data_IF_295700549786
#
_entry.id   IF_295700549786
#
_cell.length_a   1.000
_cell.length_b   1.000
_cell.length_c   1.000
_cell.angle_alpha   90.00
_cell.angle_beta   90.00
_cell.angle_gamma   90.00
#
_symmetry.space_group_name_H-M   'P 1'
#
loop_
_entity.id
_entity.type
_entity.pdbx_description
1 polymer ?
#
# COMPACT_ATOMS: atom_id res chain seq x y z
N UNK A 1 8.05 -7.28 15.70
CA UNK A 1 9.25 -7.31 15.60
C UNK A 1 9.70 -8.44 14.63
N UNK A 2 10.25 -7.90 13.59
CA UNK A 2 11.14 -8.87 12.78
C UNK A 2 12.57 -8.89 13.22
N UNK A 3 13.21 -10.22 13.38
CA UNK A 3 14.66 -10.73 13.26
C UNK A 3 14.89 -11.41 12.12
N UNK A 4 16.08 -10.66 11.47
CA UNK A 4 16.76 -11.82 10.33
C UNK A 4 18.63 -11.79 10.85
N UNK A 5 18.48 -13.12 10.62
CA UNK A 5 19.81 -13.47 10.95
C UNK A 5 20.84 -13.99 9.38
N UNK A 6 22.02 -13.82 9.68
CA UNK A 6 22.43 -14.56 8.34
C UNK A 6 22.73 -15.92 8.60
N UNK A 7 22.62 -16.34 7.33
CA UNK A 7 22.32 -17.57 7.31
C UNK A 7 23.54 -18.74 8.07
N UNK A 8 24.21 -18.15 8.00
CA UNK A 8 25.96 -19.13 9.26
C UNK A 8 25.56 -18.10 10.35
N UNK A 9 24.75 -17.60 11.01
CA UNK A 9 25.09 -16.77 11.96
C UNK A 9 25.29 -15.77 12.28
N UNK A 10 26.44 -14.93 11.95
CA UNK A 10 27.67 -14.48 12.05
C UNK A 10 26.93 -12.72 12.21
N UNK A 11 25.79 -12.57 11.77
CA UNK A 11 25.27 -11.12 12.31
C UNK A 11 23.94 -11.44 12.28
N UNK A 12 23.15 -10.63 12.96
CA UNK A 12 21.77 -10.45 13.52
C UNK A 12 21.08 -8.92 13.31
N UNK A 13 20.08 -8.87 12.59
CA UNK A 13 19.08 -7.17 12.67
C UNK A 13 18.18 -7.86 13.37
N UNK A 14 17.72 -6.95 14.02
CA UNK A 14 16.40 -7.20 14.55
C UNK A 14 15.36 -5.50 14.48
N UNK A 15 14.30 -5.01 14.06
CA UNK A 15 13.61 -4.14 13.87
C UNK A 15 12.11 -4.78 14.71
N UNK A 16 11.87 -3.31 16.16
CA UNK A 16 10.31 -3.77 16.77
C UNK A 16 9.66 -2.78 15.57
N UNK A 17 8.77 -3.72 15.14
CA UNK A 17 7.14 -2.60 14.82
C UNK A 17 6.19 -1.89 16.00
N UNK A 18 6.38 -1.16 15.54
CA UNK A 18 5.71 -0.02 16.93
C UNK A 18 4.10 0.26 16.54
N UNK A 19 4.18 0.50 14.63
CA UNK A 19 2.73 0.63 14.73
C UNK A 19 2.26 -0.64 13.08
N UNK A 20 1.34 -1.00 13.16
CA UNK A 20 0.95 -2.01 12.48
C UNK A 20 1.09 -1.27 10.56
N UNK A 21 1.03 0.02 10.36
CA UNK A 21 0.57 0.67 9.50
C UNK A 21 1.76 1.40 8.63
N UNK A 22 2.37 0.34 8.04
CA UNK A 22 3.73 0.39 7.04
C UNK A 22 4.39 -0.55 6.68
N UNK A 23 5.80 -0.07 5.51
CA UNK A 23 6.43 -1.45 5.64
C UNK A 23 7.52 -1.16 6.85
N UNK A 24 7.84 -2.25 6.55
CA UNK A 24 9.03 -2.21 8.01
C UNK A 24 10.32 -2.68 7.32
N UNK A 25 11.26 -1.75 6.62
CA UNK A 25 12.43 -1.98 6.37
C UNK A 25 13.42 -2.61 7.49
N UNK A 26 14.41 -3.31 6.40
CA UNK A 26 15.72 -4.16 7.47
C UNK A 26 16.72 -3.72 6.30
N UNK A 27 17.51 -2.44 6.61
CA UNK A 27 18.82 -1.93 5.89
C UNK A 27 19.75 -2.64 6.92
N UNK A 28 21.18 -1.99 6.07
CA UNK A 28 22.17 -2.80 6.15
C UNK A 28 22.22 -4.12 6.11
N UNK A 29 21.74 -5.17 4.98
CA UNK A 29 21.94 -6.17 4.68
C UNK A 29 23.44 -6.15 3.52
N UNK A 30 23.91 -7.35 3.91
CA UNK A 30 25.43 -7.47 2.82
C UNK A 30 24.39 -7.93 1.47
N UNK A 31 25.27 -7.40 0.63
CA UNK A 31 24.77 -8.06 -0.39
C UNK A 31 25.30 -9.47 -0.78
N UNK A 32 24.87 -10.08 -1.51
CA UNK A 32 24.68 -11.61 -2.05
C UNK A 32 24.61 -12.46 -0.48
N UNK A 33 24.15 -11.88 0.12
CA UNK A 33 23.91 -13.33 1.51
C UNK A 33 22.96 -13.14 1.70
N UNK A 34 22.73 -14.57 2.01
CA UNK A 34 21.50 -15.31 2.62
C UNK A 34 20.79 -15.13 3.75
N UNK A 35 19.92 -14.30 4.16
CA UNK A 35 19.30 -13.83 5.29
C UNK A 35 17.86 -15.01 5.88
N UNK A 36 17.97 -15.24 7.19
CA UNK A 36 16.55 -16.43 7.56
C UNK A 36 15.90 -15.06 8.40
N UNK A 37 14.59 -14.71 8.46
CA UNK A 37 13.65 -13.76 8.55
C UNK A 37 12.76 -14.00 9.90
N UNK A 38 12.29 -13.75 10.81
CA UNK A 38 11.36 -14.13 11.48
C UNK A 38 10.52 -13.08 11.99
N UNK A 39 8.98 -12.98 11.33
CA UNK A 39 8.06 -12.16 12.08
C UNK A 39 7.19 -12.33 13.15
N UNK A 40 7.70 -12.06 14.24
CA UNK A 40 6.99 -12.23 15.08
C UNK A 40 5.63 -10.81 15.51
N UNK A 41 4.37 -11.24 15.47
CA UNK A 41 3.03 -9.89 15.20
C UNK A 41 2.45 -10.34 16.80
N UNK A 42 2.17 -9.28 16.88
CA UNK A 42 1.72 -9.23 18.59
C UNK A 42 0.12 -8.83 18.63
N UNK A 43 -1.08 -9.35 18.52
CA UNK A 43 -2.01 -8.66 18.33
C UNK A 43 -1.99 -7.93 19.56
N UNK A 44 -2.32 -6.31 20.43
CA UNK A 44 -2.43 -5.85 20.82
C UNK A 44 -4.48 -5.62 20.94
N UNK A 45 -5.06 -6.80 21.41
CA UNK A 45 -6.61 -6.34 21.41
C UNK A 45 -7.11 -6.30 22.82
N UNK A 46 -7.61 -4.66 22.91
CA UNK A 46 -9.17 -4.13 23.48
C UNK A 46 -9.80 -4.06 22.89
N UNK A 47 -10.81 -4.72 22.28
CA UNK A 47 -12.06 -4.36 21.43
C UNK A 47 -12.07 -5.36 20.44
N UNK A 48 -13.64 -6.04 20.20
CA UNK A 48 -13.64 -7.11 19.28
C UNK A 48 -13.51 -6.72 17.80
N UNK A 49 -13.20 -7.95 16.81
CA UNK A 49 -13.31 -7.53 15.12
C UNK A 49 -12.26 -7.06 14.47
N UNK A 50 -10.86 -7.04 15.03
CA UNK A 50 -9.87 -6.97 13.86
C UNK A 50 -9.16 -8.45 13.39
N UNK A 51 -9.39 -8.00 12.01
CA UNK A 51 -8.95 -9.48 11.05
C UNK A 51 -7.74 -10.00 11.60
N UNK A 52 -7.81 -11.37 12.01
CA UNK A 52 -6.10 -12.17 12.35
C UNK A 52 -5.15 -13.03 11.29
N UNK A 53 -5.88 -12.08 10.12
CA UNK A 53 -4.61 -12.38 9.06
C UNK A 53 -3.31 -11.62 8.81
N UNK A 54 -2.08 -11.22 8.90
CA UNK A 54 -0.90 -10.69 8.48
C UNK A 54 -0.36 -11.42 7.14
N UNK A 55 -0.54 -9.99 6.06
CA UNK A 55 0.08 -10.06 5.54
C UNK A 55 1.39 -9.63 4.94
N UNK A 56 2.20 -10.47 5.16
CA UNK A 56 3.84 -10.13 5.13
C UNK A 56 4.21 -10.36 3.33
N UNK A 57 4.81 -8.81 2.62
CA UNK A 57 5.17 -9.38 1.44
C UNK A 57 7.05 -8.38 1.67
N UNK A 58 7.76 -9.68 1.65
CA UNK A 58 9.34 -9.35 1.16
C UNK A 58 9.96 -8.45 0.22
N UNK A 59 10.08 -7.84 -0.39
CA UNK A 59 11.01 -7.45 -1.45
C UNK A 59 12.36 -6.93 -1.51
N UNK A 60 12.97 -7.45 -2.63
CA UNK A 60 14.46 -7.18 -2.43
C UNK A 60 15.21 -6.46 -3.98
N UNK A 61 16.01 -5.04 -2.77
CA UNK A 61 16.37 -4.14 -3.65
C UNK A 61 15.80 -2.26 -3.47
N UNK A 62 16.03 -1.53 -3.82
CA UNK A 62 15.21 -0.53 -4.24
C UNK A 62 14.33 -0.79 -4.68
N UNK A 63 13.22 -1.59 -3.64
CA UNK A 63 11.84 -2.31 -4.52
C UNK A 63 10.96 -0.51 -4.56
N UNK A 64 10.32 -0.42 -5.52
CA UNK A 64 9.44 0.56 -5.70
C UNK A 64 8.14 0.69 -5.10
N UNK A 65 8.34 0.85 -3.91
CA UNK A 65 7.41 1.32 -2.77
C UNK A 65 7.58 1.81 -1.77
N UNK A 66 8.63 2.82 -2.29
CA UNK A 66 8.81 4.28 -1.26
C UNK A 66 7.87 5.07 -1.46
N UNK A 67 6.96 5.65 -0.28
CA UNK A 67 5.72 7.00 0.04
C UNK A 67 6.33 7.34 -0.85
N UNK A 68 6.18 8.30 -1.50
CA UNK A 68 5.86 9.68 -2.55
C UNK A 68 5.88 10.62 -1.98
N UNK A 69 5.40 10.62 -0.39
CA UNK A 69 5.79 11.77 0.69
C UNK A 69 4.54 12.49 0.77
N UNK A 70 3.68 11.69 1.21
CA UNK A 70 2.14 12.68 1.59
C UNK A 70 2.04 12.99 3.18
N UNK A 71 2.26 12.03 3.50
CA UNK A 71 2.10 11.01 4.84
C UNK A 71 3.07 13.03 5.87
N UNK A 72 4.56 12.49 5.08
CA UNK A 72 5.75 13.36 5.43
C UNK A 72 6.04 14.96 4.79
N UNK A 73 4.52 15.10 4.35
CA UNK A 73 4.68 16.69 4.11
C UNK A 73 5.72 16.95 2.45
N UNK A 74 6.47 16.01 2.05
CA UNK A 74 6.91 16.15 0.52
C UNK A 74 5.73 16.58 -0.63
N UNK A 75 5.28 15.86 -0.53
CA UNK A 75 3.91 16.76 -1.55
C UNK A 75 3.33 17.83 -0.94
N UNK A 76 3.47 19.08 -1.62
CA UNK A 76 3.33 19.97 -0.57
C UNK A 76 1.51 20.29 -0.88
N UNK A 77 0.82 21.09 0.23
CA UNK A 77 -0.66 21.63 -0.12
C UNK A 77 -0.87 22.12 -1.36
N UNK A 78 0.07 22.72 -1.63
CA UNK A 78 -0.38 23.77 -2.94
C UNK A 78 -0.30 22.69 -4.59
N UNK A 79 0.17 21.85 -3.88
CA UNK A 79 0.03 20.62 -5.19
C UNK A 79 -1.51 19.57 -5.02
N UNK A 80 -2.43 20.01 -4.47
CA UNK A 80 -3.15 19.06 -4.28
C UNK A 80 -4.58 20.04 -4.07
N UNK A 81 -5.36 20.12 -5.46
CA UNK A 81 -6.63 20.71 -5.63
C UNK A 81 -7.32 19.44 -5.39
N UNK A 82 -9.09 19.98 -4.81
CA UNK A 82 -9.83 19.18 -4.49
C UNK A 82 -11.48 19.74 -4.75
N UNK A 83 -12.37 18.97 -4.65
CA UNK A 83 -13.64 19.32 -3.96
C UNK A 83 -13.61 20.41 -3.09
N UNK A 84 -14.82 21.16 -2.82
CA UNK A 84 -14.90 21.61 -1.90
C UNK A 84 -15.37 20.76 -0.49
N UNK A 85 -14.55 21.55 0.43
CA UNK A 85 -14.40 20.45 1.89
C UNK A 85 -15.52 20.50 2.46
N UNK A 86 -16.41 19.83 3.68
CA UNK A 86 -17.52 19.99 4.33
C UNK A 86 -17.49 21.11 5.55
N UNK A 87 -16.26 21.44 6.06
CA UNK A 87 -16.03 22.41 7.00
C UNK A 87 -15.10 23.64 6.77
N UNK A 88 -15.16 24.36 7.85
CA UNK A 88 -14.60 25.82 7.54
C UNK A 88 -13.35 25.59 8.07
N UNK A 89 -13.16 24.49 8.83
CA UNK A 89 -11.41 24.23 8.96
C UNK A 89 -10.58 22.87 8.16
N UNK A 90 -9.87 23.76 7.89
CA UNK A 90 -8.80 22.65 7.02
C UNK A 90 -8.40 21.43 7.79
N UNK A 91 -9.28 20.15 7.13
CA UNK A 91 -8.76 18.70 7.46
C UNK A 91 -7.86 18.65 6.49
N UNK A 92 -6.90 17.30 6.87
CA UNK A 92 -6.19 17.08 6.28
C UNK A 92 -6.19 15.94 5.45
N UNK A 93 -5.38 15.65 4.36
CA UNK A 93 -5.59 14.44 3.21
C UNK A 93 -4.28 13.53 3.55
N UNK A 94 -3.24 14.14 4.46
CA UNK A 94 -2.12 13.20 4.91
C UNK A 94 -2.16 12.29 6.43
N UNK A 95 -1.67 11.09 5.66
CA UNK A 95 -1.95 9.97 6.52
C UNK A 95 -1.41 10.12 8.10
N UNK A 96 -2.31 9.89 8.68
CA UNK A 96 -2.13 10.03 10.07
C UNK A 96 -2.32 11.90 10.70
N UNK A 97 -2.50 12.24 9.79
CA UNK A 97 -2.67 14.02 10.91
C UNK A 97 -3.44 13.96 11.49
N UNK A 98 -3.37 14.82 12.94
CA UNK A 98 -4.41 15.43 13.78
C UNK A 98 -5.29 15.88 13.59
N UNK A 99 -5.47 16.97 12.86
CA UNK A 99 -6.07 17.71 11.63
C UNK A 99 -7.51 16.71 11.24
N UNK A 100 -7.05 15.55 11.17
CA UNK A 100 -8.57 15.01 10.59
C UNK A 100 -8.89 14.65 9.16
N UNK A 101 -9.81 13.78 8.79
CA UNK A 101 -9.84 13.52 7.64
C UNK A 101 -10.37 14.86 6.85
N UNK A 102 -9.10 14.79 5.70
CA UNK A 102 -10.13 15.53 4.16
C UNK A 102 -11.57 15.15 3.75
N UNK A 103 -12.77 15.91 4.09
CA UNK A 103 -14.09 15.44 3.67
C UNK A 103 -15.11 16.01 2.30
N UNK A 104 -15.38 16.03 1.53
CA UNK A 104 -16.41 16.40 0.75
C UNK A 104 -17.57 15.87 0.76
N UNK A 105 -18.68 16.34 0.38
CA UNK A 105 -20.31 15.99 -0.13
C UNK A 105 -20.82 16.67 -1.52
N UNK A 106 -19.35 17.01 -2.41
CA UNK A 106 -19.56 17.18 -3.54
C UNK A 106 -20.45 15.95 -4.25
N UNK A 107 -21.16 16.09 -5.38
CA UNK A 107 -22.07 15.02 -6.14
C UNK A 107 -20.73 14.10 -6.76
N UNK A 108 -19.62 14.39 -6.74
CA UNK A 108 -18.37 13.64 -7.80
C UNK A 108 -17.65 14.41 -6.97
N UNK A 109 -17.01 13.84 -5.49
CA UNK A 109 -15.35 14.17 -4.82
C UNK A 109 -14.68 14.02 -5.17
N UNK A 110 -13.72 15.07 -5.31
CA UNK A 110 -11.99 14.80 -6.08
C UNK A 110 -11.38 15.39 -5.22
N UNK A 111 -10.14 14.03 -5.34
CA UNK A 111 -8.80 14.61 -4.35
C UNK A 111 -7.93 14.94 -5.87
N UNK A 112 -7.38 15.55 -6.33
CA UNK A 112 -6.03 15.56 -7.75
C UNK A 112 -4.90 16.01 -6.78
N UNK A 113 -3.86 15.24 -7.02
CA UNK A 113 -2.26 15.91 -6.67
C UNK A 113 -1.64 15.89 -7.93
N UNK A 114 -1.05 16.82 -8.12
CA UNK A 114 0.69 17.16 -8.97
C UNK A 114 1.78 17.03 -8.46
N UNK A 115 2.14 15.56 -8.48
CA UNK A 115 3.73 14.74 -7.85
C UNK A 115 4.53 15.50 -8.07
N UNK A 116 4.39 16.50 -9.38
CA UNK A 116 5.79 17.54 -9.60
C UNK A 116 6.31 17.14 -10.62
N UNK A 117 6.74 15.69 -10.69
CA UNK A 117 7.68 14.50 -11.29
C UNK A 117 6.58 13.33 -11.33
N UNK A 118 7.21 12.82 -12.75
CA UNK A 118 6.89 11.65 -13.21
C UNK A 118 7.46 10.63 -12.34
N UNK A 119 6.19 9.56 -11.93
CA UNK A 119 6.52 8.77 -10.95
C UNK A 119 5.87 7.44 -11.25
N UNK A 120 6.42 6.21 -11.22
CA UNK A 120 5.64 4.95 -11.22
C UNK A 120 4.93 4.68 -10.01
N UNK A 121 3.57 3.88 -10.09
CA UNK A 121 2.96 4.16 -8.68
C UNK A 121 2.80 2.58 -8.65
N UNK A 122 2.72 2.15 -7.37
CA UNK A 122 2.51 0.52 -7.29
C UNK A 122 2.24 0.42 -5.73
N UNK A 123 1.40 1.38 -5.50
CA UNK A 123 0.31 1.27 -3.86
C UNK A 123 0.03 2.32 -3.34
N UNK A 124 -0.98 1.87 -2.77
CA UNK A 124 -2.04 3.25 -2.16
C UNK A 124 -2.66 2.39 -1.04
N UNK A 125 -2.35 3.50 -0.14
CA UNK A 125 -2.98 3.05 1.70
C UNK A 125 -4.09 4.44 1.72
N UNK A 126 -5.00 4.00 2.11
CA UNK A 126 -5.84 5.00 2.73
C UNK A 126 -6.85 4.76 3.60
N UNK A 127 -6.51 5.69 4.62
CA UNK A 127 -7.74 5.91 6.14
C UNK A 127 -8.78 6.58 5.83
N UNK A 128 -10.05 6.13 6.34
CA UNK A 128 -11.33 6.80 6.54
C UNK A 128 -12.03 6.64 8.03
N UNK A 129 -12.54 7.47 8.05
CA UNK A 129 -13.46 7.65 9.03
C UNK A 129 -15.34 7.24 8.54
N UNK A 130 -15.05 7.51 7.11
CA UNK A 130 -16.42 7.17 6.98
C UNK A 130 -17.40 5.28 6.53
N UNK A 131 -18.56 5.40 6.15
CA UNK A 131 -19.12 4.29 6.35
C UNK A 131 -19.63 3.58 4.88
N UNK A 132 -19.87 4.84 4.37
CA UNK A 132 -21.03 5.32 3.37
C UNK A 132 -20.10 4.81 2.03
N UNK A 133 -19.13 5.37 1.74
CA UNK A 133 -18.70 4.73 0.16
C UNK A 133 -17.94 3.17 0.30
N UNK A 134 -18.24 2.83 -0.70
CA UNK A 134 -18.09 1.33 -1.46
C UNK A 134 -16.84 1.51 -1.86
N UNK A 135 -16.87 2.04 -3.17
CA UNK A 135 -15.72 2.17 -3.92
C UNK A 135 -15.30 3.52 -4.27
N UNK A 136 -13.76 3.59 -4.35
CA UNK A 136 -12.95 4.40 -5.45
C UNK A 136 -12.55 3.87 -6.76
N UNK A 137 -12.31 4.76 -7.66
CA UNK A 137 -11.28 4.66 -8.63
C UNK A 137 -10.50 5.85 -8.85
N UNK A 138 -9.41 5.38 -10.04
CA UNK A 138 -8.46 6.52 -10.28
C UNK A 138 -8.22 6.91 -11.22
N UNK A 139 -8.39 8.25 -11.73
CA UNK A 139 -7.76 9.17 -13.08
C UNK A 139 -6.35 9.25 -12.59
N UNK A 140 -5.36 9.13 -14.01
CA UNK A 140 -4.15 9.54 -14.00
C UNK A 140 -3.89 10.11 -15.53
N UNK A 141 -2.42 11.02 -15.37
CA UNK A 141 -1.94 11.61 -16.39
C UNK A 141 -0.55 12.04 -16.10
N UNK A 142 0.08 12.36 -17.35
CA UNK A 142 1.50 13.00 -16.94
C UNK A 142 1.95 14.16 -17.29
N UNK A 143 0.66 14.62 -18.45
CA UNK A 143 1.42 16.04 -19.16
C UNK A 143 0.17 16.99 -18.26
N UNK A 144 -1.29 16.74 -18.91
CA UNK A 144 -1.80 18.06 -18.36
C UNK A 144 -3.21 17.46 -17.85
N UNK A 145 -4.06 18.47 -17.23
CA UNK A 145 -5.18 17.46 -16.72
C UNK A 145 -6.28 17.30 -16.96
N UNK A 146 -6.38 18.28 -18.62
CA UNK A 146 -7.40 17.50 -18.85
C UNK A 146 -7.09 16.70 -19.98
N UNK A 147 -6.20 15.91 -19.55
CA UNK A 147 -6.06 14.95 -20.01
C UNK A 147 -5.86 13.72 -19.31
N UNK A 148 -6.24 13.85 -18.31
CA UNK A 148 -6.95 12.75 -16.95
C UNK A 148 -7.37 11.50 -17.37
N UNK A 149 -6.85 10.38 -17.70
CA UNK A 149 -7.52 9.12 -17.58
C UNK A 149 -7.60 7.83 -16.95
N UNK A 150 -9.29 7.56 -16.96
CA UNK A 150 -9.46 6.53 -15.89
C UNK A 150 -8.36 5.39 -16.12
N UNK A 151 -8.36 4.66 -14.78
CA UNK A 151 -7.29 3.50 -15.13
C UNK A 151 -8.08 2.47 -14.90
N UNK A 152 -7.75 1.20 -16.32
CA UNK A 152 -8.49 0.39 -16.63
C UNK A 152 -7.47 -0.98 -16.29
N UNK A 153 -8.28 -2.39 -16.04
CA UNK A 153 -7.60 -3.54 -16.06
C UNK A 153 -7.66 -4.00 -17.37
N UNK A 154 -6.64 -4.45 -18.10
CA UNK A 154 -7.44 -5.31 -19.34
C UNK A 154 -7.46 -6.64 -18.93
N UNK A 155 -8.45 -7.42 -19.11
CA UNK A 155 -8.64 -8.57 -19.24
C UNK A 155 -9.27 -9.40 -20.48
N UNK A 156 -9.81 -10.27 -20.41
CA UNK A 156 -9.64 -11.78 -21.69
C UNK A 156 -10.94 -10.91 -22.37
N UNK A 157 -11.77 -10.19 -21.74
CA UNK A 157 -13.14 -9.94 -22.07
C UNK A 157 -13.34 -8.29 -22.34
N UNK A 158 -12.22 -7.46 -22.80
CA UNK A 158 -12.01 -6.12 -22.63
C UNK A 158 -11.60 -5.08 -22.01
N UNK A 159 -11.16 -4.29 -21.45
CA UNK A 159 -11.02 -3.21 -20.30
C UNK A 159 -12.07 -3.01 -19.44
N UNK A 160 -11.80 -3.26 -18.11
CA UNK A 160 -12.91 -2.73 -17.20
C UNK A 160 -12.23 -1.24 -16.21
N UNK A 161 -12.83 -0.67 -15.85
CA UNK A 161 -12.53 0.55 -14.64
C UNK A 161 -12.13 -0.08 -13.27
N UNK A 162 -10.75 0.70 -13.11
CA UNK A 162 -10.24 -0.25 -11.68
C UNK A 162 -10.87 0.20 -10.88
N UNK A 163 -11.43 -0.51 -9.89
CA UNK A 163 -12.07 -0.24 -8.79
C UNK A 163 -11.15 -0.50 -7.42
N UNK A 164 -11.48 -0.02 -6.15
CA UNK A 164 -10.92 -0.62 -5.01
C UNK A 164 -11.99 -0.36 -4.19
N UNK A 165 -12.05 -1.20 -3.13
CA UNK A 165 -12.96 -1.79 -2.07
C UNK A 165 -12.46 -0.52 -0.82
N UNK A 166 -13.12 0.36 -0.82
CA UNK A 166 -12.61 2.02 0.29
C UNK A 166 -12.74 0.79 1.43
N UNK A 167 -12.19 1.61 2.60
CA UNK A 167 -12.19 1.45 3.65
C UNK A 167 -13.22 1.53 4.44
N UNK A 168 -13.72 1.54 5.86
CA UNK A 168 -14.87 1.63 6.14
C UNK A 168 -14.57 1.66 7.77
N UNK A 169 -15.44 2.61 8.59
CA UNK A 169 -14.79 2.54 10.00
C UNK A 169 -14.39 2.89 10.87
N UNK A 170 -12.83 4.14 10.66
CA UNK A 170 -11.73 4.36 10.80
C UNK A 170 -10.80 3.12 10.79
N UNK A 171 -11.17 2.70 9.59
CA UNK A 171 -9.86 1.38 9.22
C UNK A 171 -8.71 2.21 7.83
N UNK A 172 -7.73 1.18 8.15
CA UNK A 172 -6.56 1.84 7.18
C UNK A 172 -6.70 0.59 5.91
N UNK A 173 -6.42 0.85 5.09
CA UNK A 173 -6.55 -0.02 3.47
C UNK A 173 -5.30 -0.19 2.85
N UNK A 174 -4.42 -1.01 2.61
CA UNK A 174 -3.13 -0.96 1.61
C UNK A 174 -3.69 -1.27 -0.16
N UNK A 175 -3.29 -0.86 -0.73
CA UNK A 175 -3.61 -2.24 -2.03
C UNK A 175 -2.04 -1.97 -2.81
N UNK A 176 -1.74 -3.22 -3.23
CA UNK A 176 -0.83 -3.41 -3.60
C UNK A 176 -0.95 -3.34 -5.51
N UNK A 177 -0.26 -2.77 -6.43
CA UNK A 177 -0.93 -2.71 -7.86
C UNK A 177 0.05 -3.31 -8.36
N UNK A 178 -0.75 -4.79 -9.20
CA UNK A 178 -0.11 -6.22 -10.08
C UNK A 178 0.41 -4.90 -11.07
N UNK A 179 -0.52 -4.48 -11.34
CA UNK A 179 -0.51 -3.44 -12.68
C UNK A 179 0.05 -2.26 -11.80
N UNK A 180 1.52 -1.74 -11.82
CA UNK A 180 2.10 -0.31 -11.48
C UNK A 180 1.72 0.73 -12.83
N UNK A 181 1.40 2.08 -12.98
CA UNK A 181 1.56 2.75 -13.59
C UNK A 181 2.15 4.01 -13.31
N UNK A 182 2.61 4.61 -14.41
CA UNK A 182 3.32 5.78 -14.85
C UNK A 182 2.54 7.01 -14.83
N UNK A 183 2.81 8.29 -13.52
CA UNK A 183 1.54 9.11 -13.39
C UNK A 183 2.59 10.47 -13.01
N UNK A 184 2.12 11.68 -13.58
CA UNK A 184 2.49 12.99 -12.55
C UNK A 184 1.28 13.75 -12.02
N UNK A 185 0.51 13.57 -12.45
CA UNK A 185 -1.25 13.99 -11.83
C UNK A 185 -2.20 12.82 -11.62
N UNK A 186 -2.32 12.61 -10.19
CA UNK A 186 -3.04 11.52 -9.67
C UNK A 186 -4.35 12.19 -8.76
N UNK A 187 -5.75 11.30 -9.48
CA UNK A 187 -6.48 12.14 -8.66
C UNK A 187 -7.39 10.52 -8.40
N UNK A 188 -8.01 10.86 -7.53
CA UNK A 188 -8.86 9.93 -6.26
C UNK A 188 -10.27 10.37 -6.62
N UNK A 189 -11.40 9.51 -6.86
CA UNK A 189 -12.91 9.75 -6.80
C UNK A 189 -13.33 8.72 -5.62
N UNK A 190 -14.63 9.03 -5.61
CA UNK A 190 -15.85 7.99 -5.34
C UNK A 190 -16.44 7.77 -6.47
N UNK A 191 -17.02 6.47 -6.45
CA UNK A 191 -17.38 5.63 -7.40
C UNK A 191 -18.97 6.05 -6.94
N UNK A 192 -19.12 6.38 -5.79
CA UNK A 192 -20.61 6.50 -4.62
C UNK A 192 -20.84 7.67 -5.02
N UNK A 193 -22.06 8.07 -6.04
CA UNK A 193 -22.39 9.38 -5.98
C UNK A 193 -23.35 9.83 -4.97
N UNK A 194 -23.08 11.35 -4.62
CA UNK A 194 -23.67 11.61 -3.32
C UNK A 194 -23.44 11.43 -1.57
N UNK A 195 -22.45 9.99 -1.57
CA UNK A 195 -22.00 9.86 -0.37
C UNK A 195 -21.30 10.80 0.32
N UNK A 196 -20.97 11.57 0.94
CA UNK A 196 -19.79 12.25 1.73
C UNK A 196 -18.27 11.14 1.39
N UNK A 197 -17.54 11.82 1.03
CA UNK A 197 -16.13 11.12 0.61
C UNK A 197 -14.73 11.91 1.61
N UNK A 198 -14.41 10.75 2.60
CA UNK A 198 -13.37 11.39 3.84
C UNK A 198 -12.38 10.61 3.79
N UNK A 199 -10.94 11.02 3.50
CA UNK A 199 -9.67 10.22 2.91
C UNK A 199 -8.77 11.12 3.48
N UNK A 200 -7.62 9.87 4.05
CA UNK A 200 -6.20 10.55 4.44
C UNK A 200 -5.74 9.48 3.71
N UNK A 201 -4.34 9.90 2.98
CA UNK A 201 -3.70 8.87 2.13
C UNK A 201 -1.98 8.87 1.63
N UNK A 202 -2.34 8.10 1.46
CA UNK A 202 -0.24 8.06 0.71
C UNK A 202 -0.19 6.64 -0.30
N UNK A 203 0.51 7.42 -1.08
CA UNK A 203 0.92 6.56 -2.12
C UNK A 203 2.50 6.41 -2.14
N UNK A 204 2.34 4.86 -2.89
CA UNK A 204 3.79 4.02 -3.07
C UNK A 204 4.26 3.87 -4.41
N UNK A 205 5.69 4.06 -4.86
CA UNK A 205 5.90 4.32 -5.87
C UNK A 205 7.70 4.39 -5.72
N UNK A 206 7.90 4.76 -7.09
CA UNK A 206 9.48 5.89 -6.85
C UNK A 206 9.71 6.59 -8.48
N UNK A 207 10.61 7.17 -8.53
CA UNK A 207 10.85 7.50 -9.77
C UNK A 207 11.25 7.12 -10.83
N UNK A 208 10.83 7.40 -12.27
CA UNK A 208 11.89 6.88 -13.28
C UNK A 208 12.35 6.26 -13.73
N UNK A 209 13.71 7.18 -12.90
CA UNK A 209 15.23 6.83 -12.72
C UNK A 209 15.44 5.62 -11.82
N UNK A 210 15.10 5.37 -11.34
CA UNK A 210 15.23 4.34 -9.96
C UNK A 210 14.78 2.55 -10.76
N UNK A 211 14.31 2.34 -11.95
CA UNK A 211 14.40 1.17 -12.27
C UNK A 211 15.40 0.18 -12.91
N UNK A 212 16.48 0.54 -11.80
CA UNK A 212 17.35 -1.10 -11.86
C UNK A 212 16.71 -2.02 -10.79
N UNK A 213 16.30 -3.30 -11.15
CA UNK A 213 15.50 -4.48 -10.92
C UNK A 213 15.25 -4.60 -9.20
N UNK A 214 13.85 -4.53 -8.95
CA UNK A 214 13.40 -5.24 -7.97
C UNK A 214 12.28 -6.26 -8.55
N UNK A 215 12.77 -7.46 -7.73
CA UNK A 215 12.08 -8.70 -7.28
C UNK A 215 10.89 -9.14 -6.70
N UNK A 216 9.61 -9.40 -7.13
CA UNK A 216 8.69 -9.74 -6.05
C UNK A 216 8.50 -11.11 -6.01
N UNK A 217 8.99 -11.44 -4.21
CA UNK A 217 9.24 -12.92 -3.96
C UNK A 217 7.34 -12.76 -3.23
N UNK A 218 6.90 -14.04 -3.68
CA UNK A 218 5.03 -13.73 -3.95
C UNK A 218 5.13 -14.18 -1.99
N UNK A 219 3.83 -13.28 -2.10
CA UNK A 219 3.27 -13.90 -0.45
C UNK A 219 2.56 -14.39 0.52
N UNK A 220 3.16 -15.19 1.69
CA UNK A 220 2.43 -15.97 2.36
C UNK A 220 1.64 -15.63 3.27
N UNK A 221 0.40 -16.31 3.57
CA UNK A 221 -0.48 -16.45 4.40
C UNK A 221 -0.16 -16.99 5.72
N UNK A 222 -0.46 -15.56 6.93
CA UNK A 222 0.52 -16.26 7.47
C UNK A 222 -0.70 -16.41 8.62
N UNK A 223 -0.80 -17.56 9.43
CA UNK A 223 -2.02 -17.51 10.53
C UNK A 223 -0.94 -17.75 11.89
N UNK A 224 -1.22 -18.10 13.08
CA UNK A 224 -0.52 -17.20 14.49
C UNK A 224 0.26 -18.73 14.59
N UNK A 225 1.57 -18.81 14.80
CA UNK A 225 2.50 -18.96 15.02
C UNK A 225 3.83 -18.68 14.36
N UNK A 226 4.68 -19.22 15.04
CA UNK A 226 6.42 -18.65 14.99
C UNK A 226 6.67 -19.44 12.70
N UNK A 227 6.47 -18.87 12.02
CA UNK A 227 6.87 -18.84 10.86
C UNK A 227 7.95 -18.76 10.43
N UNK A 228 9.07 -19.67 10.00
CA UNK A 228 10.60 -19.06 9.41
C UNK A 228 10.28 -18.82 7.69
N UNK A 229 11.07 -17.51 7.33
CA UNK A 229 11.54 -17.35 5.93
C UNK A 229 12.50 -17.07 5.31
N UNK A 230 12.87 -17.76 4.22
CA UNK A 230 14.14 -18.16 3.45
C UNK A 230 14.01 -17.06 2.43
N UNK A 231 15.26 -15.90 2.53
CA UNK A 231 15.41 -15.15 1.43
C UNK A 231 16.63 -15.38 1.11
N UNK A 232 16.66 -15.66 -0.19
CA UNK A 232 17.83 -15.84 -1.25
C UNK A 232 18.31 -15.09 -2.49
N UNK A 233 19.27 -13.98 -2.56
CA UNK A 233 19.50 -13.58 -3.36
C UNK A 233 19.57 -13.63 -4.61
N UNK A 234 20.09 -14.60 -5.12
CA UNK A 234 20.51 -15.67 -6.28
C UNK A 234 19.59 -16.37 -6.91
N UNK A 235 18.54 -16.77 -7.19
CA UNK A 235 17.99 -17.41 -7.83
C UNK A 235 16.35 -17.22 -8.32
N UNK A 236 16.27 -16.40 -9.71
CA UNK A 236 15.25 -16.94 -10.90
C UNK A 236 14.85 -18.01 -10.86
N UNK A 237 13.97 -18.40 -10.27
CA UNK A 237 13.63 -19.75 -11.28
C UNK A 237 11.46 -19.36 -10.51
N UNK A 238 10.81 -19.44 -11.52
CA UNK A 238 9.44 -19.47 -11.66
C UNK A 238 9.51 -21.07 -11.04
N UNK A 239 8.73 -21.55 -10.17
CA UNK A 239 8.03 -22.70 -9.50
C UNK A 239 6.50 -21.49 -8.60
N UNK A 240 5.69 -22.31 -9.05
CA UNK A 240 4.17 -22.59 -8.38
C UNK A 240 3.98 -23.92 -7.17
N UNK A 241 4.72 -23.48 -5.98
CA UNK A 241 4.19 -24.76 -4.99
C UNK A 241 2.86 -24.43 -4.04
N UNK A 242 1.94 -25.18 -4.24
CA UNK A 242 0.84 -25.35 -4.08
C UNK A 242 1.38 -26.34 -2.68
N UNK A 243 0.77 -26.03 -1.57
CA UNK A 243 0.79 -26.43 -0.05
C UNK A 243 -0.50 -26.45 0.03
N UNK A 244 -0.86 -28.04 -0.20
CA UNK A 244 -2.13 -28.30 0.20
C UNK A 244 -1.38 -28.86 2.14
N UNK A 245 -1.86 -29.24 3.18
CA UNK A 245 -2.10 -30.13 3.89
C UNK A 245 -3.35 -31.07 3.66
N UNK A 246 -3.39 -31.98 3.79
CA UNK A 246 -4.58 -33.03 3.62
C UNK A 246 -4.70 -33.24 5.08
N UNK A 247 -6.05 -33.19 5.45
CA UNK A 247 -6.23 -33.62 6.69
C UNK A 247 -6.20 -35.17 7.20
N UNK A 248 -5.11 -35.85 6.84
CA UNK A 248 -5.27 -37.17 7.46
C UNK A 248 -6.08 -37.16 9.13
N UNK A 249 -6.98 -37.71 8.97
CA UNK A 249 -8.06 -38.15 9.83
C UNK A 249 -7.48 -39.68 10.65
N UNK A 250 -6.63 -40.10 11.34
CA UNK A 250 -6.40 -41.31 11.56
C UNK A 250 -6.69 -40.92 13.33
N UNK A 251 -7.70 -41.62 14.17
CA UNK A 251 -7.89 -42.14 15.13
C UNK A 251 -7.82 -41.44 17.05
#
# INVERSE_FOLDING_TARGET
>A
MVKCSRFDEREETSTQILNMTGFVTIDNLAPNTKYKCKLKVYKLSVGLDASNFVYAVTLIGEACIQPVGFENGIVKEDSITSSPPTSSKKKSIRLYDVDGFWCSIDSSPYIRIDLGRIMTITGLLFRTNNKDVDKIYIKYGVNNIDQLKDLYLDNIMGQNLRTFEYPKNDTTRYWFLENSFTVKLLEFRSLDEKKPFCVQVEVYGCSERLRETAEIVPAALITEGNNNYIIDHNKVRRTQEKIGKELTSEL
#
